data_IF_506855464383
#
_entry.id   IF_506855464383
#
_cell.length_a   1.000
_cell.length_b   1.000
_cell.length_c   1.000
_cell.angle_alpha   90.00
_cell.angle_beta   90.00
_cell.angle_gamma   90.00
#
_symmetry.space_group_name_H-M   'P 1'
#
loop_
_entity.id
_entity.type
_entity.pdbx_description
1 polymer ?
#
# COMPACT_ATOMS: atom_id res chain seq x y z
N UNK A 1 16.73 11.91 -7.21
CA UNK A 1 15.68 11.69 -6.50
C UNK A 1 14.66 11.23 -7.89
N UNK A 2 14.94 9.81 -8.28
CA UNK A 2 14.49 9.05 -9.55
C UNK A 2 13.59 8.33 -8.92
N UNK A 3 14.04 7.67 -7.67
CA UNK A 3 13.88 6.02 -6.73
C UNK A 3 12.63 6.04 -6.69
N UNK A 4 12.11 7.74 -6.30
CA UNK A 4 10.58 7.86 -5.62
C UNK A 4 9.83 7.83 -6.85
N UNK A 5 9.70 7.96 -7.94
CA UNK A 5 8.77 8.01 -9.44
C UNK A 5 9.11 6.43 -9.96
N UNK A 6 9.72 5.58 -10.03
CA UNK A 6 9.92 4.27 -10.47
C UNK A 6 9.44 3.43 -9.05
N UNK A 7 9.41 3.68 -7.82
CA UNK A 7 8.89 3.19 -6.94
C UNK A 7 7.44 3.29 -7.21
N UNK A 8 6.70 4.67 -7.38
CA UNK A 8 5.26 5.01 -7.44
C UNK A 8 4.92 4.50 -8.89
N UNK A 9 5.57 4.56 -9.87
CA UNK A 9 4.87 3.88 -11.16
C UNK A 9 4.55 2.65 -11.15
N UNK A 10 5.56 1.89 -10.11
CA UNK A 10 5.66 0.24 -10.05
C UNK A 10 4.09 0.12 -8.64
N UNK A 11 3.55 0.66 -8.54
CA UNK A 11 2.40 0.44 -7.58
C UNK A 11 1.12 0.07 -8.07
N UNK A 12 0.30 -0.93 -7.91
CA UNK A 12 -0.91 -0.89 -8.77
C UNK A 12 -1.50 0.29 -8.34
N UNK A 13 -2.71 0.49 -9.02
CA UNK A 13 -3.00 1.88 -9.01
C UNK A 13 -4.12 1.57 -7.76
N UNK A 14 -4.85 0.83 -7.78
CA UNK A 14 -5.51 1.07 -5.99
C UNK A 14 -4.38 2.00 -4.57
N UNK A 15 -2.79 1.22 -4.70
CA UNK A 15 -2.28 1.25 -4.14
C UNK A 15 -1.62 3.15 -4.23
N UNK A 16 -1.54 3.56 -5.35
CA UNK A 16 -1.52 4.89 -5.84
C UNK A 16 -2.58 5.77 -5.70
N UNK A 17 -3.88 5.28 -5.48
CA UNK A 17 -5.43 6.23 -4.91
C UNK A 17 -4.91 6.47 -3.67
N UNK A 18 -4.77 5.52 -2.65
CA UNK A 18 -4.58 5.74 -1.33
C UNK A 18 -3.66 6.14 -0.74
N UNK A 19 -2.13 5.98 -1.25
CA UNK A 19 -1.19 7.03 -1.17
C UNK A 19 -0.98 8.26 -1.76
N UNK A 20 -1.90 8.66 -2.85
CA UNK A 20 -2.53 10.22 -2.93
C UNK A 20 -3.23 10.90 -1.93
N UNK A 21 -3.87 10.06 -1.01
CA UNK A 21 -4.52 10.83 -0.34
C UNK A 21 -4.15 11.44 0.84
N UNK A 22 -2.61 10.73 1.43
CA UNK A 22 -1.66 10.38 2.27
C UNK A 22 -0.93 11.85 1.69
N UNK A 23 -0.22 12.19 3.01
CA UNK A 23 0.42 13.41 2.83
C UNK A 23 2.00 12.93 2.46
N UNK A 24 2.31 13.41 1.47
CA UNK A 24 3.78 12.43 1.07
C UNK A 24 5.11 12.61 1.95
N UNK A 25 5.75 11.48 2.65
CA UNK A 25 6.91 11.52 3.69
C UNK A 25 8.13 11.99 2.74
N UNK A 26 9.01 13.11 3.34
CA UNK A 26 10.07 12.95 2.80
C UNK A 26 11.15 11.69 2.41
N UNK A 27 11.15 11.09 2.68
CA UNK A 27 11.97 9.50 2.67
C UNK A 27 11.74 8.55 2.42
N UNK A 28 12.35 8.04 1.14
CA UNK A 28 11.67 6.71 0.11
C UNK A 28 11.51 5.59 1.36
N UNK A 29 12.36 5.54 1.98
CA UNK A 29 11.73 4.57 3.57
C UNK A 29 10.59 4.51 3.74
N UNK A 30 10.11 5.94 4.23
CA UNK A 30 8.76 6.24 5.01
C UNK A 30 7.63 5.84 3.93
N UNK A 31 8.29 6.17 2.48
CA UNK A 31 7.03 5.95 1.94
C UNK A 31 6.93 4.50 0.88
N UNK A 32 8.03 3.24 1.14
CA UNK A 32 7.79 2.50 0.96
C UNK A 32 7.10 1.48 2.06
N UNK A 33 7.60 2.16 2.90
CA UNK A 33 6.72 1.27 4.55
C UNK A 33 5.26 1.73 4.22
N UNK A 34 4.90 2.63 3.64
CA UNK A 34 3.85 3.08 3.84
C UNK A 34 2.56 2.66 2.80
N UNK A 35 3.52 2.07 1.67
CA UNK A 35 2.60 1.37 0.52
C UNK A 35 2.42 0.39 0.78
N UNK A 36 3.81 -0.32 1.83
CA UNK A 36 3.36 -1.82 2.28
C UNK A 36 2.25 -1.84 2.71
N UNK A 37 2.12 -1.42 4.03
CA UNK A 37 0.98 -0.99 4.81
C UNK A 37 -0.59 -0.61 3.90
N UNK A 38 -0.82 -0.03 3.50
CA UNK A 38 -1.92 0.59 2.47
C UNK A 38 -2.16 -1.10 1.43
N UNK A 39 -1.08 -1.81 1.03
CA UNK A 39 -1.36 -2.94 -0.37
C UNK A 39 -1.87 -3.71 1.03
N UNK A 40 -1.39 -4.15 2.33
CA UNK A 40 -1.66 -4.75 2.92
C UNK A 40 -3.39 -4.47 3.66
N UNK A 41 -3.48 -3.35 4.10
CA UNK A 41 -5.15 -3.26 4.18
C UNK A 41 -5.79 -3.17 3.01
N UNK A 42 -5.90 -3.03 1.34
CA UNK A 42 -6.46 -3.47 0.51
C UNK A 42 -6.51 -4.76 0.09
N UNK A 43 -5.50 -5.66 0.25
CA UNK A 43 -5.40 -7.04 0.20
C UNK A 43 -6.36 -7.58 1.45
N UNK A 44 -6.24 -7.29 2.91
CA UNK A 44 -6.92 -7.73 3.87
C UNK A 44 -8.47 -7.52 3.63
N UNK A 45 -9.12 -6.11 3.19
CA UNK A 45 -10.51 -5.72 2.43
C UNK A 45 -10.83 -6.73 1.69
N UNK A 46 -10.42 -6.55 0.77
CA UNK A 46 -10.93 -7.67 -0.68
C UNK A 46 -10.71 -9.19 0.12
N UNK A 47 -9.73 -9.65 0.92
CA UNK A 47 -10.03 -11.16 1.39
C UNK A 47 -11.54 -11.27 2.03
N UNK A 48 -11.71 -10.12 3.35
CA UNK A 48 -12.97 -10.25 3.77
C UNK A 48 -13.65 -9.40 3.25
N UNK A 49 -14.21 -8.64 1.56
CA UNK A 49 -14.96 -8.92 0.76
C UNK A 49 -15.67 -9.86 0.27
N UNK A 50 -14.65 -10.41 -0.18
CA UNK A 50 -14.75 -11.82 -1.05
C UNK A 50 -15.42 -13.16 -0.54
N UNK A 51 -15.39 -13.21 1.23
CA UNK A 51 -16.71 -13.92 2.11
C UNK A 51 -15.42 -15.59 2.20
N UNK A 52 -14.43 -15.03 1.94
CA UNK A 52 -12.97 -15.76 2.50
C UNK A 52 -12.69 -15.37 3.83
N UNK A 53 -12.75 -15.80 5.11
CA UNK A 53 -12.36 -15.44 6.14
C UNK A 53 -11.21 -15.96 6.08
N UNK A 54 -9.89 -15.52 5.85
CA UNK A 54 -8.50 -15.88 5.95
C UNK A 54 -8.50 -15.00 7.43
N UNK A 55 -7.90 -16.36 7.93
CA UNK A 55 -6.84 -15.23 9.29
C UNK A 55 -6.36 -14.42 9.67
N UNK A 56 -6.65 -12.99 10.42
CA UNK A 56 -5.43 -12.14 10.78
C UNK A 56 -4.17 -12.84 10.55
N UNK A 57 -3.02 -11.90 9.19
CA UNK A 57 -1.75 -12.17 9.87
C UNK A 57 -1.38 -11.99 11.13
N UNK A 58 -0.84 -12.73 11.84
CA UNK A 58 -0.15 -12.75 13.23
C UNK A 58 1.26 -12.24 12.35
N UNK A 59 1.40 -11.45 12.98
CA UNK A 59 2.99 -10.61 13.21
C UNK A 59 4.00 -11.57 13.82
#
# INVERSE_FOLDING_TARGET
MIDDILFYNGLKDEGKDELNKIDRPDTLNRYTAMAIRIDNRVYIYKLYRKGKGAAAPIY
#
